data_IF_102168629163
#
_entry.id   IF_102168629163
#
_cell.length_a   1.000
_cell.length_b   1.000
_cell.length_c   1.000
_cell.angle_alpha   90.00
_cell.angle_beta   90.00
_cell.angle_gamma   90.00
#
_symmetry.space_group_name_H-M   'P 1'
#
loop_
_entity.id
_entity.type
_entity.pdbx_description
1 polymer ?
#
# COMPACT_ATOMS: atom_id res chain seq x y z
N UNK A 1 -8.23 25.89 -1.26
CA UNK A 1 -6.64 26.53 -1.63
C UNK A 1 -7.47 27.76 -1.74
N UNK A 2 -7.00 29.07 -0.83
CA UNK A 2 -7.37 30.61 -0.78
C UNK A 2 -7.02 31.43 -2.36
N UNK A 3 -7.97 32.00 -3.32
CA UNK A 3 -7.70 32.51 -4.36
C UNK A 3 -7.34 33.98 -4.17
N UNK A 4 -6.31 34.69 -4.03
CA UNK A 4 -6.43 36.47 -4.32
C UNK A 4 -6.29 36.94 -5.72
N UNK A 5 -6.15 38.19 -5.67
CA UNK A 5 -5.67 38.63 -6.75
C UNK A 5 -4.81 39.74 -6.69
N UNK A 6 -4.07 40.41 -7.44
CA UNK A 6 -2.95 40.91 -7.07
C UNK A 6 -3.01 41.67 -8.58
N UNK A 7 -2.46 43.44 -8.61
CA UNK A 7 -2.09 44.22 -9.82
C UNK A 7 -0.41 44.29 -9.94
N UNK A 8 -0.29 44.04 -10.52
CA UNK A 8 1.12 44.19 -11.30
C UNK A 8 0.95 44.77 -12.60
N UNK A 9 1.74 45.95 -12.62
CA UNK A 9 2.25 46.59 -13.58
C UNK A 9 0.99 46.61 -14.70
N UNK A 10 -0.21 47.56 -13.85
CA UNK A 10 -1.62 47.60 -14.60
C UNK A 10 -1.69 46.37 -14.81
N UNK A 11 -1.84 44.97 -14.89
CA UNK A 11 -2.90 44.16 -15.17
C UNK A 11 -3.08 43.40 -13.84
N UNK A 12 -4.40 42.94 -13.94
CA UNK A 12 -4.72 41.86 -12.62
C UNK A 12 -4.59 40.65 -12.55
N UNK A 13 -3.89 39.69 -11.96
CA UNK A 13 -3.43 38.75 -11.97
C UNK A 13 -4.25 38.07 -10.66
N UNK A 14 -4.68 36.46 -10.86
CA UNK A 14 -5.11 35.93 -9.92
C UNK A 14 -4.27 34.51 -9.82
N UNK A 15 -4.06 34.37 -8.59
CA UNK A 15 -3.46 33.76 -7.76
C UNK A 15 -3.73 33.18 -6.85
N UNK A 16 -3.46 31.85 -6.57
CA UNK A 16 -3.42 30.53 -5.71
C UNK A 16 -2.15 30.74 -4.73
N UNK A 17 -2.37 30.64 -3.25
CA UNK A 17 -1.54 30.99 -1.85
C UNK A 17 -1.80 29.29 -1.78
N UNK A 18 -0.10 28.89 -1.47
CA UNK A 18 0.04 27.66 -1.19
C UNK A 18 0.68 27.51 0.21
N UNK A 19 0.85 26.90 1.18
CA UNK A 19 1.70 26.54 2.21
C UNK A 19 2.82 26.02 2.24
N UNK A 20 3.87 26.27 1.97
CA UNK A 20 5.23 25.18 2.00
C UNK A 20 6.11 25.36 3.71
N UNK A 21 6.89 24.60 3.50
CA UNK A 21 7.97 24.16 4.94
C UNK A 21 8.94 25.06 4.62
N UNK A 22 9.42 26.06 5.05
CA UNK A 22 10.52 27.02 4.63
C UNK A 22 12.10 26.36 5.14
N UNK A 23 12.84 25.25 4.93
CA UNK A 23 13.82 24.59 5.55
C UNK A 23 14.57 25.31 6.00
N UNK A 24 15.24 26.49 5.13
CA UNK A 24 16.52 27.23 5.91
C UNK A 24 15.54 28.53 7.16
N UNK A 25 15.08 28.96 7.22
CA UNK A 25 14.20 29.07 8.65
C UNK A 25 13.30 29.03 9.31
N UNK A 26 13.47 27.05 9.04
CA UNK A 26 12.72 26.50 9.81
C UNK A 26 11.18 26.73 10.67
N UNK A 27 10.22 27.28 9.30
CA UNK A 27 8.63 27.74 9.65
C UNK A 27 8.33 27.60 8.75
N UNK A 28 6.72 27.48 9.01
CA UNK A 28 5.70 27.70 7.99
C UNK A 28 5.47 28.40 6.81
N UNK A 29 6.01 28.49 5.45
CA UNK A 29 5.47 29.87 4.75
C UNK A 29 4.75 30.02 4.04
N UNK A 30 4.20 30.63 3.36
CA UNK A 30 3.30 30.64 2.29
C UNK A 30 4.06 31.46 0.70
N UNK A 31 3.54 30.94 -0.28
CA UNK A 31 4.16 31.01 -1.90
C UNK A 31 3.07 31.29 -2.92
N UNK A 32 2.59 32.48 -3.78
CA UNK A 32 1.94 32.73 -4.66
C UNK A 32 2.25 32.58 -5.81
N UNK A 33 1.33 31.92 -6.16
CA UNK A 33 1.19 30.64 -7.60
C UNK A 33 0.35 31.50 -8.42
N UNK A 34 0.99 32.36 -9.68
CA UNK A 34 -0.05 33.30 -10.73
C UNK A 34 -0.52 31.99 -11.81
N UNK A 35 -1.84 32.27 -11.80
CA UNK A 35 -2.97 30.96 -12.47
C UNK A 35 -3.21 31.42 -13.94
N UNK A 36 -3.40 33.13 -13.79
CA UNK A 36 -4.07 33.21 -14.87
C UNK A 36 -4.05 35.29 -14.77
N UNK A 37 -4.86 35.63 -15.57
CA UNK A 37 -5.09 37.21 -15.49
C UNK A 37 -6.80 37.41 -14.92
N UNK A 38 -6.77 38.53 -14.25
CA UNK A 38 -8.72 38.99 -14.56
C UNK A 38 -8.56 40.24 -15.13
N UNK A 39 -9.42 40.06 -16.26
CA UNK A 39 -9.64 41.25 -17.33
C UNK A 39 -11.07 41.45 -17.14
N UNK A 40 -11.55 42.28 -16.48
CA UNK A 40 -12.66 43.01 -16.82
C UNK A 40 -13.60 42.19 -15.73
N UNK A 41 -13.01 41.15 -14.33
CA UNK A 41 -13.71 40.77 -14.12
C UNK A 41 -13.93 39.13 -13.94
N UNK A 42 -13.41 38.69 -15.41
CA UNK A 42 -12.88 37.75 -15.96
C UNK A 42 -11.73 36.92 -15.56
N UNK A 43 -11.99 35.67 -15.12
CA UNK A 43 -10.63 34.76 -14.72
C UNK A 43 -9.95 34.30 -16.30
N UNK A 44 -9.01 34.99 -17.06
CA UNK A 44 -8.06 33.88 -17.78
C UNK A 44 -7.20 33.10 -17.38
N UNK A 45 -7.16 31.77 -17.54
CA UNK A 45 -6.09 31.11 -17.19
C UNK A 45 -5.11 31.07 -17.98
N UNK A 46 -3.67 30.78 -17.42
CA UNK A 46 -2.51 30.71 -17.95
C UNK A 46 -2.71 28.93 -18.62
N UNK A 47 -1.83 28.59 -19.62
CA UNK A 47 -1.30 27.50 -20.52
C UNK A 47 -1.21 26.44 -18.95
N UNK A 48 -0.45 26.88 -18.60
CA UNK A 48 0.40 26.05 -17.67
C UNK A 48 -0.83 25.33 -16.70
N UNK A 49 -1.89 26.38 -15.82
CA UNK A 49 -2.70 26.36 -15.41
C UNK A 49 -3.97 24.82 -15.70
N UNK A 50 -4.09 25.42 -16.92
CA UNK A 50 -5.12 24.50 -18.06
C UNK A 50 -4.64 22.93 -18.42
N UNK A 51 -3.47 22.92 -18.72
CA UNK A 51 -2.62 21.96 -18.66
C UNK A 51 -2.77 20.72 -17.22
N UNK A 52 -2.53 21.83 -16.43
CA UNK A 52 -2.66 20.81 -14.91
C UNK A 52 -4.13 20.48 -14.89
N UNK A 53 -5.10 21.43 -15.27
CA UNK A 53 -6.35 20.70 -14.90
C UNK A 53 -7.19 19.70 -16.02
N UNK A 54 -6.05 19.05 -17.13
CA UNK A 54 -6.40 18.59 -17.83
C UNK A 54 -5.93 17.11 -17.29
N UNK A 55 -4.55 16.99 -16.93
CA UNK A 55 -4.14 16.17 -16.24
C UNK A 55 -4.53 15.57 -15.00
N UNK A 56 -5.64 16.87 -14.13
CA UNK A 56 -6.11 15.82 -12.76
C UNK A 56 -7.55 14.99 -13.42
N UNK A 57 -8.04 15.77 -14.39
CA UNK A 57 -9.45 15.33 -15.21
C UNK A 57 -8.73 13.66 -15.55
N UNK A 58 -7.96 13.44 -16.51
CA UNK A 58 -7.44 12.25 -16.67
C UNK A 58 -7.00 11.39 -15.91
N UNK A 59 -6.44 11.86 -14.75
CA UNK A 59 -6.15 10.79 -13.32
C UNK A 59 -7.39 10.41 -12.63
N UNK A 60 -8.23 11.67 -12.62
CA UNK A 60 -9.56 10.81 -12.29
C UNK A 60 -10.71 10.13 -12.90
N UNK A 61 -10.45 10.60 -13.90
CA UNK A 61 -10.99 9.22 -15.13
C UNK A 61 -9.97 8.01 -15.09
N UNK A 62 -8.63 7.69 -14.62
CA UNK A 62 -7.95 6.52 -14.84
C UNK A 62 -8.78 5.48 -13.79
N UNK A 63 -9.14 4.13 -13.81
CA UNK A 63 -8.88 3.72 -12.62
C UNK A 63 -8.02 2.96 -12.41
N UNK A 64 -7.67 2.58 -11.17
CA UNK A 64 -6.29 2.37 -10.56
C UNK A 64 -6.18 1.26 -11.18
N UNK A 65 -4.98 1.14 -11.59
CA UNK A 65 -3.98 -0.09 -12.21
C UNK A 65 -4.10 -1.67 -11.51
N UNK A 66 -4.43 -2.62 -11.67
CA UNK A 66 -4.14 -3.81 -11.22
C UNK A 66 -3.29 -4.00 -10.13
N UNK A 67 -3.23 -4.11 -8.31
CA UNK A 67 -2.03 -4.23 -7.89
C UNK A 67 -1.10 -5.00 -7.88
N UNK A 68 -0.03 -4.53 -8.07
CA UNK A 68 1.54 -4.75 -8.63
C UNK A 68 1.84 -6.38 -7.17
N UNK A 69 1.70 -7.20 -8.26
CA UNK A 69 1.78 -8.40 -7.35
C UNK A 69 3.72 -8.65 -6.62
N UNK A 70 3.59 -7.92 -5.50
CA UNK A 70 4.88 -7.75 -5.04
C UNK A 70 5.69 -8.91 -4.61
N UNK A 71 4.98 -9.84 -4.41
CA UNK A 71 5.93 -11.48 -3.98
C UNK A 71 5.27 -12.69 -5.21
N UNK A 72 6.03 -13.46 -6.01
CA UNK A 72 5.92 -14.83 -6.45
C UNK A 72 6.41 -15.61 -5.21
N UNK A 73 5.37 -16.29 -4.40
CA UNK A 73 5.96 -16.97 -3.85
C UNK A 73 5.88 -19.08 -4.35
N UNK A 74 6.57 -19.44 -4.71
CA UNK A 74 6.65 -20.99 -5.17
C UNK A 74 6.29 -21.74 -3.54
N UNK A 75 5.38 -22.03 -3.15
CA UNK A 75 5.18 -22.67 -2.23
C UNK A 75 4.34 -24.67 -2.20
N UNK A 76 5.03 -25.21 -1.68
CA UNK A 76 4.75 -26.54 -1.80
C UNK A 76 3.13 -27.03 -1.08
N UNK A 77 2.29 -27.48 -1.62
CA UNK A 77 0.70 -28.02 -0.87
C UNK A 77 0.90 -28.83 -0.66
N UNK A 78 0.68 -30.26 -1.81
CA UNK A 78 0.11 -31.34 -1.69
C UNK A 78 0.46 -32.45 -0.47
N UNK A 79 1.33 -32.34 -0.40
CA UNK A 79 1.98 -33.14 0.92
C UNK A 79 1.44 -32.52 2.35
N UNK A 80 1.08 -31.29 2.61
CA UNK A 80 0.59 -30.83 3.80
C UNK A 80 -0.56 -30.59 4.13
N UNK A 81 -0.88 -30.57 2.51
CA UNK A 81 -3.39 -30.89 2.49
C UNK A 81 -3.60 -31.90 3.12
N UNK A 82 -2.73 -33.27 2.42
CA UNK A 82 -2.82 -34.56 3.08
C UNK A 82 -2.91 -34.93 4.49
N UNK A 83 -1.76 -33.72 5.20
CA UNK A 83 -2.00 -33.95 6.73
C UNK A 83 -2.68 -33.65 7.21
N UNK A 84 -3.34 -31.96 6.81
CA UNK A 84 -4.66 -31.52 7.12
C UNK A 84 -5.54 -32.52 7.06
N UNK A 85 -6.02 -33.19 6.04
CA UNK A 85 -7.10 -34.18 5.92
C UNK A 85 -7.37 -35.08 7.19
N UNK A 86 -5.86 -35.73 7.04
CA UNK A 86 -5.28 -36.98 8.38
C UNK A 86 -5.85 -36.43 9.49
N UNK A 87 -5.34 -34.81 9.72
CA UNK A 87 -5.65 -34.77 11.28
C UNK A 87 -7.08 -34.29 11.52
N UNK A 88 -7.80 -33.57 10.43
CA UNK A 88 -9.01 -33.33 10.76
C UNK A 88 -9.75 -34.53 10.73
N UNK A 89 -9.27 -35.94 9.69
CA UNK A 89 -9.96 -37.08 10.09
C UNK A 89 -10.05 -38.15 11.36
N UNK A 90 -8.61 -37.41 11.69
CA UNK A 90 -8.41 -38.57 13.01
C UNK A 90 -8.93 -37.53 14.41
N UNK A 91 -9.29 -36.38 14.06
CA UNK A 91 -9.58 -35.50 15.65
C UNK A 91 -8.77 -35.20 15.94
N UNK A 92 -7.38 -35.55 15.76
CA UNK A 92 -6.40 -34.91 16.01
C UNK A 92 -5.87 -33.15 16.52
N UNK A 93 -6.11 -32.63 15.16
CA UNK A 93 -6.45 -31.02 14.85
C UNK A 93 -7.11 -30.73 15.78
N UNK A 94 -8.55 -31.01 16.58
CA UNK A 94 -9.55 -30.56 17.38
C UNK A 94 -8.78 -30.84 18.81
N UNK A 95 -8.62 -31.98 18.87
CA UNK A 95 -7.62 -32.17 20.46
C UNK A 95 -6.78 -31.44 20.58
N UNK A 96 -5.61 -31.38 19.58
CA UNK A 96 -4.76 -30.42 19.61
C UNK A 96 -5.12 -28.96 20.43
N UNK A 97 -6.27 -28.60 19.48
CA UNK A 97 -6.88 -26.99 19.67
C UNK A 97 -7.23 -26.98 20.96
N UNK A 98 -7.97 -28.23 21.68
CA UNK A 98 -8.82 -27.54 22.80
C UNK A 98 -7.58 -27.72 23.98
N UNK A 99 -6.08 -28.55 23.52
CA UNK A 99 -5.47 -28.94 24.70
C UNK A 99 -4.05 -27.82 24.68
N UNK A 100 -4.56 -26.74 23.40
CA UNK A 100 -3.02 -26.09 23.57
C UNK A 100 -3.35 -24.79 22.56
N UNK A 101 -4.77 -24.36 22.70
CA UNK A 101 -4.94 -23.38 21.51
C UNK A 101 -4.32 -22.13 21.21
N UNK A 102 -3.24 -21.66 22.30
CA UNK A 102 -2.67 -20.69 21.74
C UNK A 102 -1.28 -21.00 21.28
N UNK A 103 -1.05 -22.30 20.19
CA UNK A 103 -0.13 -23.15 20.00
C UNK A 103 -0.28 -24.11 19.32
N UNK A 104 -1.31 -24.93 19.21
CA UNK A 104 -1.62 -25.82 18.20
C UNK A 104 -0.98 -25.73 16.42
N UNK A 105 -1.33 -24.35 16.16
CA UNK A 105 -0.94 -24.05 14.94
C UNK A 105 0.17 -24.35 14.66
N UNK A 106 1.77 -23.88 15.70
CA UNK A 106 2.82 -24.37 15.85
C UNK A 106 3.26 -25.29 15.93
N UNK A 107 2.48 -26.27 16.78
CA UNK A 107 2.43 -28.02 16.79
C UNK A 107 2.55 -28.64 15.55
N UNK A 108 1.32 -28.29 15.09
CA UNK A 108 1.12 -28.97 13.79
C UNK A 108 2.56 -28.86 12.87
N UNK A 109 2.65 -27.36 12.26
CA UNK A 109 3.47 -26.97 11.70
C UNK A 109 4.98 -28.19 11.87
N UNK A 110 5.61 -28.18 13.13
CA UNK A 110 6.41 -29.39 13.32
C UNK A 110 6.31 -30.08 13.23
N UNK A 111 5.29 -30.92 13.95
CA UNK A 111 4.59 -32.00 13.32
C UNK A 111 4.58 -32.20 12.19
N UNK A 112 3.74 -32.00 11.21
CA UNK A 112 4.08 -31.81 9.77
C UNK A 112 5.78 -32.04 8.93
N UNK A 113 6.31 -30.57 9.80
CA UNK A 113 7.95 -31.00 8.77
C UNK A 113 8.76 -32.66 9.43
N UNK A 114 8.37 -32.76 10.85
CA UNK A 114 9.15 -33.73 11.28
C UNK A 114 8.72 -35.25 10.51
N UNK A 115 7.51 -35.65 10.00
CA UNK A 115 6.73 -36.24 9.09
C UNK A 115 7.65 -36.50 7.90
N UNK A 116 7.58 -35.48 7.27
CA UNK A 116 7.72 -34.75 5.83
C UNK A 116 9.20 -34.76 5.32
N UNK A 117 10.15 -33.90 6.29
CA UNK A 117 11.57 -33.91 6.09
C UNK A 117 12.29 -35.26 6.96
N UNK A 118 11.89 -35.60 8.53
CA UNK A 118 12.76 -36.49 9.72
C UNK A 118 13.96 -35.90 9.93
N UNK A 119 14.16 -34.34 9.39
CA UNK A 119 15.55 -33.78 9.41
C UNK A 119 15.57 -32.89 11.00
N UNK A 120 16.88 -32.71 11.50
CA UNK A 120 16.86 -31.99 12.58
C UNK A 120 16.13 -30.60 12.34
N UNK A 121 15.30 -29.49 13.95
CA UNK A 121 14.14 -28.95 14.18
C UNK A 121 14.62 -27.51 13.23
N UNK A 122 16.42 -27.64 13.35
CA UNK A 122 16.96 -26.31 12.91
C UNK A 122 16.84 -25.62 11.62
N UNK A 123 16.47 -26.63 10.60
CA UNK A 123 16.30 -26.54 9.56
C UNK A 123 14.79 -26.23 9.31
N UNK A 124 13.90 -26.52 10.26
CA UNK A 124 12.63 -25.39 9.73
C UNK A 124 12.19 -24.44 9.43
N UNK A 125 13.13 -23.52 8.80
CA UNK A 125 13.33 -22.28 9.55
C UNK A 125 12.97 -22.55 7.64
N UNK A 126 13.98 -23.48 6.90
CA UNK A 126 14.17 -23.19 5.36
C UNK A 126 12.86 -23.76 4.77
N UNK A 127 12.13 -25.20 5.51
CA UNK A 127 11.00 -25.68 5.42
C UNK A 127 10.06 -24.82 5.44
N UNK A 128 9.55 -23.46 6.55
CA UNK A 128 8.83 -22.62 6.88
C UNK A 128 8.59 -21.86 5.11
N UNK A 129 9.72 -21.48 4.73
CA UNK A 129 9.57 -20.91 3.68
C UNK A 129 9.16 -21.04 2.56
N UNK A 130 9.23 -22.75 2.12
CA UNK A 130 9.20 -23.40 0.67
C UNK A 130 7.65 -24.26 1.06
N UNK A 131 6.74 -24.01 2.01
CA UNK A 131 5.95 -25.26 2.57
C UNK A 131 5.08 -24.20 2.85
N UNK A 132 3.40 -24.55 2.55
CA UNK A 132 2.46 -23.27 3.26
C UNK A 132 2.00 -24.07 4.42
N UNK A 133 2.04 -24.05 5.51
CA UNK A 133 1.24 -24.98 6.30
C UNK A 133 0.20 -24.62 7.70
N UNK A 134 -0.19 -25.05 8.33
CA UNK A 134 -1.42 -23.88 9.42
C UNK A 134 -0.33 -22.75 9.98
#
# INVERSE_FOLDING_TARGET
>A
MTRGTQIINRTEYVYEDLPYWDTQKKRGAHKRIYIGKNVKGEFIPNKKYLLQQELKKAKETMQPGSVPVDKRLRQFYGAVYLLDQIGEMTGITHDLKLCLPGSYKQMLSIIYYLILESRPLYRFQKWNRTHRHP
#
